data_IF_471303737426
#
_entry.id   IF_471303737426
#
_cell.length_a   1.000
_cell.length_b   1.000
_cell.length_c   1.000
_cell.angle_alpha   90.00
_cell.angle_beta   90.00
_cell.angle_gamma   90.00
#
_symmetry.space_group_name_H-M   'P 1'
#
loop_
_entity.id
_entity.type
_entity.pdbx_description
1 polymer ?
#
# COMPACT_ATOMS: atom_id res chain seq x y z
N UNK A 1 2.56 2.60 -20.89
CA UNK A 1 2.73 1.70 -19.84
C UNK A 1 0.97 1.08 -19.21
N UNK A 2 0.96 -0.36 -19.64
CA UNK A 2 0.03 -0.87 -19.28
C UNK A 2 -0.38 -0.71 -17.77
N UNK A 3 -1.75 -0.91 -17.48
CA UNK A 3 -2.08 -0.92 -16.20
C UNK A 3 -1.60 -2.60 -15.31
N UNK A 4 -1.19 -3.45 -15.35
CA UNK A 4 -0.44 -4.28 -15.12
C UNK A 4 1.14 -3.90 -14.66
N UNK A 5 1.65 -3.15 -15.82
CA UNK A 5 3.29 -2.48 -15.68
C UNK A 5 2.81 -1.20 -14.32
N UNK A 6 1.94 -0.60 -14.53
CA UNK A 6 1.86 0.60 -13.14
C UNK A 6 1.40 -0.12 -11.95
N UNK A 7 0.31 -1.31 -11.48
CA UNK A 7 0.43 -1.88 -10.68
C UNK A 7 2.05 -2.54 -10.25
N UNK A 8 2.87 -3.43 -11.11
CA UNK A 8 4.09 -4.12 -10.68
C UNK A 8 4.44 -3.39 -10.00
N UNK A 9 4.71 -1.66 -10.96
CA UNK A 9 5.29 -1.26 -10.31
C UNK A 9 5.29 -0.27 -9.30
N UNK A 10 3.96 0.19 -8.77
CA UNK A 10 3.51 0.55 -7.03
C UNK A 10 3.69 -1.07 -6.39
N UNK A 11 3.32 -2.11 -6.47
CA UNK A 11 3.62 -2.99 -5.49
C UNK A 11 5.25 -2.89 -5.58
N UNK A 12 6.17 -3.06 -5.85
CA UNK A 12 7.78 -3.02 -5.85
C UNK A 12 8.15 -1.89 -5.00
N UNK A 13 7.01 -0.95 -5.12
CA UNK A 13 7.43 0.72 -4.50
C UNK A 13 6.77 0.37 -2.72
N UNK A 14 5.69 -0.54 -2.70
CA UNK A 14 5.42 -0.73 -1.49
C UNK A 14 6.14 -1.57 -1.05
N UNK A 15 6.91 -2.72 -1.30
CA UNK A 15 7.76 -3.74 -0.94
C UNK A 15 8.73 -3.25 0.11
N UNK A 16 9.48 -2.49 -0.93
CA UNK A 16 10.49 -1.51 -0.33
C UNK A 16 11.19 -1.71 1.22
N UNK A 17 12.27 -2.21 1.24
CA UNK A 17 12.66 -1.99 2.79
C UNK A 17 11.65 -3.01 3.77
N UNK A 18 10.60 -3.88 3.08
CA UNK A 18 10.27 -4.78 4.08
C UNK A 18 10.68 -6.51 3.83
N UNK A 19 10.70 -6.93 4.94
CA UNK A 19 11.14 -8.22 4.85
C UNK A 19 10.27 -9.09 5.62
N UNK A 20 9.66 -10.18 4.38
CA UNK A 20 9.10 -11.36 4.91
C UNK A 20 7.49 -10.85 4.61
N UNK A 21 7.26 -9.71 4.04
CA UNK A 21 5.87 -8.96 4.07
C UNK A 21 5.14 -8.81 2.58
N UNK A 22 6.26 -9.44 1.19
CA UNK A 22 5.56 -9.76 0.18
C UNK A 22 3.79 -10.19 -0.36
N UNK A 23 3.35 -10.91 0.48
CA UNK A 23 1.73 -11.45 0.49
C UNK A 23 1.38 -10.36 1.16
N UNK A 24 1.43 -10.13 2.24
CA UNK A 24 0.18 -8.85 3.01
C UNK A 24 0.40 -7.72 2.21
N UNK A 25 1.39 -7.01 1.61
CA UNK A 25 1.58 -5.53 0.88
C UNK A 25 0.15 -6.33 -0.48
N UNK A 26 0.48 -7.35 -1.26
CA UNK A 26 0.00 -7.69 -2.54
C UNK A 26 -1.78 -8.00 -2.10
N UNK A 27 -2.17 -8.44 -0.22
CA UNK A 27 -3.33 -8.29 -0.23
C UNK A 27 -3.86 -7.17 0.06
N UNK A 28 -3.24 -6.48 0.77
CA UNK A 28 -3.33 -5.11 1.05
C UNK A 28 -3.90 -4.21 -0.41
N UNK A 29 -2.93 -4.31 -1.37
CA UNK A 29 -3.56 -3.85 -2.46
C UNK A 29 -4.25 -4.50 -3.13
N UNK A 30 -4.56 -5.35 -2.87
CA UNK A 30 -5.78 -6.43 -3.54
C UNK A 30 -7.26 -5.32 -3.18
N UNK A 31 -7.02 -5.22 -1.79
CA UNK A 31 -8.50 -5.26 -0.63
C UNK A 31 -8.47 -3.75 -1.19
N UNK A 32 -7.85 -2.61 -1.17
CA UNK A 32 -7.61 -1.20 -1.70
C UNK A 32 -8.18 -1.34 -2.96
N UNK A 33 -7.86 -1.89 -4.22
CA UNK A 33 -8.06 -2.11 -5.34
C UNK A 33 -9.53 -2.50 -5.40
N UNK A 34 -10.38 -3.51 -4.76
CA UNK A 34 -11.62 -3.92 -4.65
C UNK A 34 -12.38 -3.35 -3.73
N UNK A 35 -12.10 -2.00 -3.16
CA UNK A 35 -12.90 -1.16 -1.93
C UNK A 35 -13.07 -2.31 -0.70
N UNK A 36 -12.24 -3.14 -0.40
CA UNK A 36 -12.49 -4.08 0.43
C UNK A 36 -11.78 -3.64 1.66
N UNK A 37 -12.23 -4.00 3.20
CA UNK A 37 -11.29 -4.04 4.06
C UNK A 37 -10.33 -4.95 4.42
N UNK A 38 -9.02 -4.66 5.29
CA UNK A 38 -8.02 -5.61 5.75
C UNK A 38 -7.44 -5.59 6.85
N UNK A 39 -7.42 -6.34 7.33
CA UNK A 39 -6.63 -6.30 9.23
C UNK A 39 -5.74 -7.43 8.97
N UNK A 40 -4.52 -6.25 9.49
CA UNK A 40 -3.08 -7.26 9.73
C UNK A 40 -3.24 -7.22 11.53
N UNK A 41 -2.66 -8.39 11.37
CA UNK A 41 -2.17 -9.03 12.94
C UNK A 41 -0.91 -9.29 13.21
N UNK A 42 -0.48 -9.96 14.15
CA UNK A 42 0.47 -9.98 14.15
C UNK A 42 1.77 -9.42 15.51
N UNK A 43 2.92 -9.73 16.03
CA UNK A 43 3.52 -9.11 17.35
C UNK A 43 3.64 -7.87 17.02
N UNK A 44 4.43 -7.12 18.16
CA UNK A 44 4.63 -5.50 17.97
C UNK A 44 5.85 -5.75 17.24
N UNK A 45 6.29 -4.78 16.33
CA UNK A 45 7.69 -4.58 15.14
C UNK A 45 7.29 -4.96 14.57
N UNK A 46 5.91 -5.92 13.68
CA UNK A 46 6.30 -6.62 12.09
C UNK A 46 5.86 -5.87 11.16
N UNK A 47 6.15 -4.41 11.61
CA UNK A 47 5.54 -3.47 10.39
C UNK A 47 4.42 -3.22 10.08
N UNK A 48 3.39 -3.71 10.70
CA UNK A 48 2.00 -3.81 10.17
C UNK A 48 1.51 -2.08 10.16
N UNK A 49 1.47 -1.11 10.89
CA UNK A 49 1.39 0.19 10.49
C UNK A 49 2.15 0.66 9.24
N UNK A 50 3.20 0.36 9.37
CA UNK A 50 4.25 0.66 7.90
C UNK A 50 3.70 0.12 6.73
N UNK A 51 2.98 -0.61 6.73
CA UNK A 51 2.16 -1.15 5.29
C UNK A 51 0.86 -0.54 5.41
N UNK A 52 0.16 -0.25 6.52
CA UNK A 52 -1.38 0.62 5.81
C UNK A 52 -1.02 2.09 5.90
N UNK A 53 0.11 2.73 6.09
CA UNK A 53 0.54 4.21 6.31
C UNK A 53 0.97 4.56 4.27
N UNK A 54 2.09 3.20 4.42
CA UNK A 54 2.27 3.31 2.46
C UNK A 54 1.27 2.83 1.85
N UNK A 55 -0.03 2.18 2.00
CA UNK A 55 -0.84 1.98 1.61
C UNK A 55 -1.69 3.36 0.98
N UNK A 56 -1.86 4.16 2.57
CA UNK A 56 -2.48 4.70 2.74
C UNK A 56 -2.59 6.21 1.71
N UNK A 57 -0.65 6.68 1.57
CA UNK A 57 0.11 7.64 0.72
C UNK A 57 -0.04 7.14 -0.20
N UNK A 58 -0.16 5.74 -0.96
CA UNK A 58 -0.49 5.07 -2.17
C UNK A 58 -1.68 5.85 -3.19
N UNK A 59 -2.45 6.03 -2.28
CA UNK A 59 -3.93 6.23 -2.77
C UNK A 59 -4.43 7.59 -2.26
N UNK A 60 -4.18 8.79 -1.27
CA UNK A 60 -3.86 9.78 -0.57
C UNK A 60 -3.92 10.76 -1.79
N UNK A 61 -4.95 11.62 -2.34
CA UNK A 61 -5.25 12.46 -3.13
C UNK A 61 -3.95 13.58 -2.73
N UNK A 62 -3.86 14.23 -3.53
CA UNK A 62 -2.60 15.20 -2.79
C UNK A 62 -3.49 16.44 -3.39
N UNK A 63 -4.64 16.49 -2.07
CA UNK A 63 -5.49 18.09 -2.43
C UNK A 63 -4.28 19.15 -1.95
N UNK A 64 -3.91 19.55 -3.56
CA UNK A 64 -3.27 21.06 -4.25
C UNK A 64 -4.46 21.56 -3.61
N UNK A 65 -4.44 22.10 -2.26
CA UNK A 65 -5.57 23.76 -1.88
C UNK A 65 -4.39 24.58 -2.10
N UNK A 66 -4.28 25.02 -3.89
CA UNK A 66 -4.23 26.64 -4.43
C UNK A 66 -5.26 27.01 -3.36
N UNK A 67 -4.65 27.74 -2.48
CA UNK A 67 -5.56 28.98 -1.59
C UNK A 67 -5.59 30.00 -2.68
N UNK A 68 -6.67 30.31 -3.34
CA UNK A 68 -7.06 31.36 -3.45
C UNK A 68 -7.11 32.76 -2.48
#
# INVERSE_FOLDING_TARGET
MSLTERLRALRDVLQDGLVERDTAVRLALLAALAGEHLLLIGPPGTAKSLVARRLALAFSEVTSTQVV
#
